data_IF_188444596481
#
_entry.id   IF_188444596481
#
_cell.length_a   1.000
_cell.length_b   1.000
_cell.length_c   1.000
_cell.angle_alpha   90.00
_cell.angle_beta   90.00
_cell.angle_gamma   90.00
#
_symmetry.space_group_name_H-M   'P 1'
#
loop_
_entity.id
_entity.type
_entity.pdbx_description
1 polymer ?
#
# COMPACT_ATOMS: atom_id res chain seq x y z
N UNK A 1 -0.23 10.93 18.62
CA UNK A 1 -0.85 10.83 17.42
C UNK A 1 -0.42 10.17 16.31
N UNK A 2 -0.09 8.61 16.20
CA UNK A 2 -0.24 7.88 15.01
C UNK A 2 -1.04 8.39 14.34
N UNK A 3 -0.49 8.86 12.70
CA UNK A 3 -1.46 8.45 11.82
C UNK A 3 -1.13 6.97 10.80
N UNK A 4 -2.50 6.43 10.93
CA UNK A 4 -2.25 5.29 10.29
C UNK A 4 -2.47 5.72 8.72
N UNK A 5 -1.70 5.04 7.86
CA UNK A 5 -0.99 4.66 6.48
C UNK A 5 -1.76 4.08 5.77
N UNK A 6 -2.94 3.86 5.28
CA UNK A 6 -3.74 2.55 4.51
C UNK A 6 -2.50 1.95 3.26
N UNK A 7 -1.85 0.91 3.05
CA UNK A 7 -0.90 0.22 2.35
C UNK A 7 -1.57 -1.17 1.78
N UNK A 8 -0.81 -1.57 1.07
CA UNK A 8 -0.57 -3.18 0.77
C UNK A 8 -0.59 -4.12 1.65
N UNK A 9 0.61 -3.70 2.80
CA UNK A 9 1.22 -4.37 3.82
C UNK A 9 0.01 -4.55 4.67
N UNK A 10 -0.95 -3.92 4.81
CA UNK A 10 -2.11 -3.40 5.65
C UNK A 10 -3.34 -4.27 5.22
N UNK A 11 -3.14 -4.24 3.86
CA UNK A 11 -4.52 -4.58 3.01
C UNK A 11 -5.42 -5.66 3.46
N UNK A 12 -4.35 -7.05 4.33
CA UNK A 12 -4.96 -8.02 5.04
C UNK A 12 -4.24 -8.21 6.37
N UNK A 13 -4.17 -7.18 6.79
CA UNK A 13 -3.36 -7.27 8.24
C UNK A 13 -4.61 -7.77 9.55
N UNK A 14 -4.76 -8.55 10.02
CA UNK A 14 -6.07 -8.60 10.89
C UNK A 14 -6.05 -7.50 11.86
N UNK A 15 -5.21 -7.04 12.39
CA UNK A 15 -4.96 -6.04 13.33
C UNK A 15 -4.26 -4.78 12.98
N UNK A 16 -4.15 -3.63 12.91
CA UNK A 16 -4.31 -2.23 12.03
C UNK A 16 -4.24 -1.03 12.79
N UNK A 17 -3.42 -1.45 14.02
CA UNK A 17 -3.19 -0.07 14.85
C UNK A 17 -2.06 -0.55 15.78
N UNK A 18 -0.77 0.05 15.65
CA UNK A 18 -0.09 0.12 16.88
C UNK A 18 -0.59 1.06 17.51
N UNK A 19 -1.49 0.63 18.66
CA UNK A 19 -2.27 2.05 19.76
C UNK A 19 -3.26 1.27 20.18
N UNK A 20 -3.91 1.31 21.42
CA UNK A 20 -5.03 0.78 22.18
C UNK A 20 -6.09 1.72 22.05
N UNK A 21 -6.48 2.64 21.33
CA UNK A 21 -7.51 3.25 21.67
C UNK A 21 -8.34 4.46 20.31
N UNK A 22 -8.44 3.20 19.45
CA UNK A 22 -9.77 3.59 18.50
C UNK A 22 -10.17 2.46 18.00
N UNK A 23 -11.68 2.24 18.44
CA UNK A 23 -12.52 0.87 17.66
C UNK A 23 -12.93 1.77 16.39
N UNK A 24 -12.49 1.01 15.43
CA UNK A 24 -13.24 1.19 14.30
C UNK A 24 -14.94 0.68 13.89
N UNK A 25 -15.63 1.21 14.32
CA UNK A 25 -17.01 0.57 14.08
C UNK A 25 -17.71 0.64 12.69
N UNK A 26 -18.20 -0.29 12.63
CA UNK A 26 -18.89 -0.74 11.24
C UNK A 26 -18.77 -1.74 10.73
N UNK A 27 -19.49 -2.40 9.63
CA UNK A 27 -19.10 -3.12 8.67
C UNK A 27 -18.03 -3.05 7.17
N UNK A 28 -17.02 -3.58 7.43
CA UNK A 28 -15.61 -3.84 6.42
C UNK A 28 -15.83 -4.78 5.63
N UNK A 29 -15.62 -4.62 4.56
CA UNK A 29 -15.32 -5.55 3.22
C UNK A 29 -14.09 -5.46 2.70
N UNK A 30 -12.72 -6.22 2.88
CA UNK A 30 -11.42 -5.82 1.91
C UNK A 30 -11.80 -6.88 0.60
N UNK A 31 -11.56 -6.23 -0.38
CA UNK A 31 -11.43 -6.69 -1.61
C UNK A 31 -9.83 -6.57 -2.70
N UNK A 32 -9.36 -7.64 -2.99
CA UNK A 32 -7.81 -7.95 -3.37
C UNK A 32 -8.04 -9.12 -4.50
N UNK A 33 -6.99 -8.48 -5.37
CA UNK A 33 -6.29 -9.62 -6.11
C UNK A 33 -5.17 -9.90 -5.70
N UNK A 34 -4.34 -10.95 -5.33
CA UNK A 34 -3.04 -11.40 -5.36
C UNK A 34 -2.75 -12.51 -6.01
N UNK A 35 -1.44 -11.70 -7.29
CA UNK A 35 -0.92 -13.01 -8.35
C UNK A 35 0.80 -13.19 -7.81
N UNK A 36 1.21 -13.98 -8.65
CA UNK A 36 2.36 -14.81 -8.32
C UNK A 36 2.97 -15.52 -9.27
N UNK A 37 4.21 -15.14 -9.64
CA UNK A 37 4.74 -16.47 -10.73
C UNK A 37 6.24 -16.68 -10.30
N UNK A 38 6.86 -17.39 -10.07
CA UNK A 38 8.21 -18.04 -9.78
C UNK A 38 8.74 -18.93 -10.78
N UNK A 39 10.10 -19.28 -10.80
CA UNK A 39 11.15 -19.51 -11.95
C UNK A 39 11.89 -20.39 -10.76
N UNK A 40 12.11 -21.77 -11.51
CA UNK A 40 13.26 -23.02 -10.41
C UNK A 40 14.30 -22.23 -10.41
N UNK A 41 14.86 -21.19 -10.89
CA UNK A 41 16.10 -20.42 -10.07
C UNK A 41 15.58 -19.12 -9.21
N UNK A 42 15.17 -19.38 -8.86
CA UNK A 42 14.46 -18.59 -7.75
C UNK A 42 13.91 -17.10 -8.49
N UNK A 43 13.85 -17.15 -9.38
CA UNK A 43 13.39 -15.58 -9.32
C UNK A 43 11.90 -15.45 -9.60
N UNK A 44 11.07 -14.24 -9.07
CA UNK A 44 9.69 -14.28 -8.79
C UNK A 44 9.31 -12.92 -8.91
N UNK A 45 8.14 -12.87 -9.97
CA UNK A 45 7.54 -11.42 -9.58
C UNK A 45 5.33 -11.62 -8.56
N UNK A 46 5.29 -10.66 -7.51
CA UNK A 46 4.57 -11.10 -6.98
C UNK A 46 3.89 -9.52 -7.01
N UNK A 47 2.56 -9.84 -7.76
CA UNK A 47 1.73 -8.90 -7.53
C UNK A 47 0.56 -8.47 -6.76
N UNK A 48 0.15 -7.45 -5.57
CA UNK A 48 -1.48 -7.59 -5.09
C UNK A 48 -1.56 -5.88 -5.36
N UNK A 49 -3.30 -5.64 -5.43
CA UNK A 49 -4.37 -4.64 -5.91
C UNK A 49 -5.12 -4.86 -5.05
N UNK A 50 -5.68 -4.23 -4.51
CA UNK A 50 -6.95 -4.13 -3.46
C UNK A 50 -7.62 -2.72 -3.12
N UNK A 51 -8.23 -2.76 -2.34
CA UNK A 51 -9.39 -1.88 -2.11
C UNK A 51 -10.19 -2.19 -0.41
N UNK A 52 -10.77 -1.69 0.20
CA UNK A 52 -11.45 -1.31 1.13
C UNK A 52 -12.94 -0.54 0.91
N UNK A 53 -13.80 -1.70 1.44
CA UNK A 53 -15.22 -0.82 1.13
C UNK A 53 -15.96 -0.64 2.43
N UNK A 54 -16.19 0.24 3.06
CA UNK A 54 -17.22 0.34 4.15
C UNK A 54 -18.75 0.66 3.78
N UNK A 55 -19.63 0.32 4.27
CA UNK A 55 -21.22 0.09 4.68
C UNK A 55 -22.06 1.33 4.82
N UNK A 56 -20.94 2.06 6.22
CA UNK A 56 -21.54 3.36 7.05
C UNK A 56 -20.22 4.31 6.99
N UNK A 57 -20.71 5.24 6.43
CA UNK A 57 -19.79 6.26 6.61
C UNK A 57 -19.03 6.84 7.62
N UNK A 58 -17.97 6.54 7.99
CA UNK A 58 -17.45 6.62 9.37
C UNK A 58 -17.02 8.38 9.58
N UNK A 59 -17.49 9.60 9.58
CA UNK A 59 -17.21 10.71 9.80
C UNK A 59 -16.12 10.96 10.89
N UNK A 60 -15.66 10.00 11.55
CA UNK A 60 -14.58 10.03 13.11
C UNK A 60 -13.24 10.08 12.19
N UNK A 61 -13.05 9.81 10.47
CA UNK A 61 -11.29 9.54 10.22
C UNK A 61 -11.29 11.17 9.57
N UNK A 62 -10.61 11.93 9.91
CA UNK A 62 -10.11 12.85 9.11
C UNK A 62 -9.55 12.54 7.49
N UNK A 63 -9.89 13.12 6.18
CA UNK A 63 -10.10 12.74 5.13
C UNK A 63 -8.75 12.72 4.51
N UNK A 64 -7.64 12.92 5.41
CA UNK A 64 -5.92 12.30 5.13
C UNK A 64 -5.74 11.27 5.44
N UNK A 65 -6.86 10.62 5.68
CA UNK A 65 -6.71 8.86 6.04
C UNK A 65 -6.61 8.44 4.61
N UNK A 66 -7.59 8.22 3.76
CA UNK A 66 -8.20 7.76 2.62
C UNK A 66 -9.50 6.98 3.15
N UNK A 67 -10.10 7.64 4.50
CA UNK A 67 -10.97 6.43 4.54
C UNK A 67 -12.04 6.93 5.07
N UNK A 68 -12.26 8.19 4.81
CA UNK A 68 -13.60 9.33 4.57
C UNK A 68 -14.76 8.99 4.01
N UNK A 69 -14.92 7.59 3.28
CA UNK A 69 -15.60 7.37 2.22
C UNK A 69 -15.92 5.94 2.52
N UNK A 70 -17.62 5.39 1.60
CA UNK A 70 -18.07 3.92 1.75
C UNK A 70 -16.59 3.62 0.71
N UNK A 71 -15.49 3.91 0.20
CA UNK A 71 -14.92 3.47 -0.46
C UNK A 71 -13.10 3.93 -0.54
N UNK A 72 -12.65 3.14 -0.13
CA UNK A 72 -11.23 3.70 0.17
C UNK A 72 -10.33 4.28 -1.56
N UNK A 73 -9.09 4.94 -1.22
CA UNK A 73 -8.61 4.70 -2.28
C UNK A 73 -7.69 3.06 -2.66
N UNK A 74 -7.40 3.25 -3.95
CA UNK A 74 -6.41 2.06 -4.14
C UNK A 74 -5.21 1.49 -3.83
N UNK A 75 -4.75 0.47 -3.34
CA UNK A 75 -3.60 0.12 -2.83
C UNK A 75 -3.17 -0.93 -3.86
N UNK A 76 -1.72 -0.83 -4.21
CA UNK A 76 -0.96 -2.08 -4.28
C UNK A 76 0.18 -1.98 -4.47
N UNK A 77 0.83 -2.89 -4.82
CA UNK A 77 2.41 -3.70 -4.47
C UNK A 77 2.76 -4.22 -5.66
N UNK A 78 4.42 -4.12 -5.89
CA UNK A 78 4.41 -5.11 -6.99
C UNK A 78 6.13 -5.25 -6.52
N UNK A 79 6.36 -6.54 -5.85
CA UNK A 79 7.84 -6.97 -5.83
C UNK A 79 7.95 -8.35 -6.99
N UNK A 80 9.56 -7.78 -7.32
CA UNK A 80 9.98 -8.49 -8.69
C UNK A 80 11.63 -8.73 -7.62
N UNK A 81 11.98 -9.88 -8.11
CA UNK A 81 13.15 -10.44 -8.22
C UNK A 81 13.32 -11.64 -9.29
N UNK A 82 13.95 -11.08 -10.56
CA UNK A 82 14.51 -12.44 -11.31
C UNK A 82 16.13 -12.58 -11.36
N UNK A 83 16.24 -12.48 -10.55
CA UNK A 83 17.64 -13.11 -9.72
C UNK A 83 17.88 -12.32 -8.68
N UNK A 84 19.10 -13.11 -8.05
CA UNK A 84 19.57 -12.56 -6.79
C UNK A 84 20.15 -11.43 -6.67
N UNK A 85 20.43 -11.20 -7.63
CA UNK A 85 21.53 -9.84 -8.13
C UNK A 85 20.45 -7.88 -8.44
N UNK A 86 19.05 -8.68 -8.20
CA UNK A 86 18.01 -7.39 -8.36
C UNK A 86 17.01 -7.41 -7.81
N UNK A 87 16.17 -6.46 -7.36
CA UNK A 87 15.10 -6.48 -6.81
C UNK A 87 14.58 -5.33 -6.54
N UNK A 88 13.17 -4.99 -6.62
CA UNK A 88 12.90 -3.88 -7.26
C UNK A 88 10.63 -4.27 -5.96
N UNK A 89 10.84 -3.34 -5.38
CA UNK A 89 9.72 -3.15 -4.49
C UNK A 89 8.62 -1.80 -4.72
N UNK A 90 7.77 -2.12 -5.11
CA UNK A 90 6.75 -0.70 -5.29
C UNK A 90 5.71 -0.34 -4.80
N UNK A 91 5.28 0.19 -3.67
CA UNK A 91 3.85 -0.05 -3.08
C UNK A 91 3.80 1.88 -3.53
N UNK A 92 2.50 1.58 -3.82
CA UNK A 92 1.51 2.77 -4.70
C UNK A 92 0.05 2.95 -3.94
N UNK A 93 -0.52 3.90 -3.48
CA UNK A 93 -1.99 4.68 -3.06
C UNK A 93 -2.25 5.59 -4.38
N UNK A 94 -3.70 5.40 -5.12
CA UNK A 94 -4.11 5.96 -6.21
C UNK A 94 -5.38 6.49 -5.73
N UNK A 95 -5.50 7.41 -5.82
CA UNK A 95 -6.74 7.88 -5.59
C UNK A 95 -8.17 7.19 -6.51
N UNK A 96 -9.30 6.61 -5.32
CA UNK A 96 -10.10 6.37 -6.53
C UNK A 96 -11.03 6.75 -7.02
N UNK A 97 -10.88 8.04 -7.66
CA UNK A 97 -11.91 8.89 -8.11
C UNK A 97 -10.62 9.26 -9.35
N UNK A 98 -10.12 9.95 -9.66
CA UNK A 98 -9.35 10.06 -10.92
C UNK A 98 -8.01 9.06 -11.09
N UNK A 99 -7.41 8.13 -10.28
CA UNK A 99 -6.46 6.87 -10.00
C UNK A 99 -4.92 7.78 -9.78
N UNK A 100 -5.38 9.62 -9.55
CA UNK A 100 -3.37 10.09 -9.14
C UNK A 100 -3.06 9.39 -7.95
N UNK A 101 -1.69 9.82 -8.10
CA UNK A 101 -0.80 9.03 -6.98
C UNK A 101 -1.08 9.73 -6.08
N UNK A 102 -1.70 9.25 -5.03
CA UNK A 102 -1.65 9.55 -3.31
C UNK A 102 -0.48 9.42 -2.65
N UNK A 103 0.35 7.90 -3.27
CA UNK A 103 1.44 7.99 -2.77
C UNK A 103 1.86 6.90 -3.51
N UNK A 104 3.60 7.08 -4.22
CA UNK A 104 4.26 6.07 -4.57
C UNK A 104 5.64 5.70 -4.46
N UNK A 105 5.79 4.94 -3.65
CA UNK A 105 7.27 4.35 -3.20
C UNK A 105 8.19 2.99 -3.55
N UNK A 106 9.33 3.28 -4.20
CA UNK A 106 10.02 2.88 -5.39
C UNK A 106 11.20 2.45 -4.28
N UNK A 107 11.37 0.91 -3.91
CA UNK A 107 12.85 0.67 -3.40
C UNK A 107 13.58 -0.40 -4.43
N UNK A 108 14.68 -0.03 -5.04
CA UNK A 108 15.32 -1.25 -5.70
C UNK A 108 16.88 -1.19 -5.63
N UNK A 109 17.04 -2.30 -5.48
CA UNK A 109 18.92 -2.94 -4.95
C UNK A 109 19.18 -3.81 -6.45
N UNK A 110 20.08 -3.87 -6.70
CA UNK A 110 21.10 -4.28 -7.99
C UNK A 110 23.04 -4.30 -7.17
N UNK A 111 23.14 -5.72 -7.84
CA UNK A 111 24.45 -5.93 -7.66
C UNK A 111 24.62 -7.14 -7.27
N UNK A 112 25.95 -7.59 -7.31
CA UNK A 112 26.98 -8.84 -6.50
C UNK A 112 26.53 -8.92 -5.16
N UNK A 113 26.34 -10.51 -4.01
CA UNK A 113 26.66 -10.28 -2.79
C UNK A 113 27.91 -9.47 -2.70
N UNK A 114 28.71 -9.34 -2.74
CA UNK A 114 29.94 -8.58 -2.69
C UNK A 114 29.47 -6.70 -2.99
N UNK A 115 28.79 -6.57 -3.25
CA UNK A 115 28.32 -4.98 -3.61
C UNK A 115 26.84 -5.01 -4.13
N UNK A 116 26.43 -4.80 -3.14
CA UNK A 116 25.01 -4.07 -3.38
C UNK A 116 24.87 -2.55 -3.47
N UNK A 117 24.09 -2.11 -4.34
CA UNK A 117 23.20 -0.97 -4.57
C UNK A 117 22.02 -0.75 -4.32
N UNK A 118 21.86 0.67 -4.02
CA UNK A 118 20.69 0.49 -3.41
C UNK A 118 19.79 2.06 -3.74
N UNK A 119 18.77 2.26 -4.37
CA UNK A 119 17.95 2.97 -4.89
C UNK A 119 16.43 3.49 -4.10
N UNK A 120 16.27 4.47 -3.59
CA UNK A 120 15.00 4.64 -3.19
C UNK A 120 14.13 5.66 -3.50
N UNK A 121 13.03 5.68 -3.78
CA UNK A 121 11.98 6.92 -3.94
C UNK A 121 10.84 6.88 -3.36
N UNK A 122 10.59 8.17 -2.66
CA UNK A 122 9.18 8.20 -1.62
C UNK A 122 8.62 9.37 -2.19
N UNK A 123 7.28 9.47 -3.09
CA UNK A 123 6.46 10.38 -3.67
C UNK A 123 5.26 10.80 -2.53
N UNK A 124 4.77 11.68 -1.84
CA UNK A 124 3.47 11.89 -1.36
C UNK A 124 2.78 13.03 -1.71
N UNK A 125 1.45 13.05 -2.22
CA UNK A 125 0.86 13.95 -2.41
C UNK A 125 0.60 14.62 -1.39
N UNK A 126 0.86 15.97 -1.27
CA UNK A 126 0.28 16.80 -0.13
C UNK A 126 -0.84 17.44 -0.18
N UNK A 127 -1.95 16.66 0.49
CA UNK A 127 -3.27 17.19 0.57
C UNK A 127 -3.29 18.19 1.59
N UNK A 128 -3.84 19.51 0.64
CA UNK A 128 -4.36 20.57 1.69
C UNK A 128 -5.77 20.74 2.04
N UNK A 129 -5.45 20.57 3.35
CA UNK A 129 -7.52 20.42 3.55
C UNK A 129 -7.69 21.96 3.66
N UNK A 130 -8.72 22.07 2.85
CA UNK A 130 -10.03 22.92 3.04
C UNK A 130 -10.16 22.98 3.74
N UNK A 131 -10.23 24.37 4.60
CA UNK A 131 -10.93 24.57 5.80
C UNK A 131 -12.14 24.99 5.84
#
# INVERSE_FOLDING_TARGET
>A
SGSFEFDSSNLFSPDRFPGLDRWEEGPRANLGVKWGAYRPDGGYVNLLIGQVLRMKDDTTFSRETGLSNERSDYVGSLALSPSPWFELLHRFRLDRKDLDYRRSEIDMQAGPERLRLGVGYVRLAREIGDA
#
